data_IF_915295021384
#
_entry.id   IF_915295021384
#
_cell.length_a   1.000
_cell.length_b   1.000
_cell.length_c   1.000
_cell.angle_alpha   90.00
_cell.angle_beta   90.00
_cell.angle_gamma   90.00
#
_symmetry.space_group_name_H-M   'P 1'
#
loop_
_entity.id
_entity.type
_entity.pdbx_description
1 polymer ?
#
# COMPACT_ATOMS: atom_id res chain seq x y z
N UNK A 1 28.06 -11.66 3.54
CA UNK A 1 28.83 -9.98 3.38
C UNK A 1 26.94 -9.22 4.45
N UNK A 2 27.43 -8.54 5.22
CA UNK A 2 25.97 -7.27 5.42
C UNK A 2 25.93 -6.22 4.12
N UNK A 3 25.29 -6.18 3.47
CA UNK A 3 25.08 -5.18 2.48
C UNK A 3 24.23 -4.32 3.16
N UNK A 4 24.72 -3.12 3.42
CA UNK A 4 23.69 -1.93 3.49
C UNK A 4 23.10 -1.52 2.31
N UNK A 5 21.62 -0.96 2.93
CA UNK A 5 20.96 -0.56 1.75
C UNK A 5 21.32 1.05 2.15
N UNK A 6 22.11 2.04 1.60
CA UNK A 6 22.46 3.49 1.43
C UNK A 6 21.13 3.89 1.03
N UNK A 7 20.14 4.51 2.10
CA UNK A 7 19.06 5.11 1.26
C UNK A 7 19.71 6.04 0.14
N UNK A 8 19.50 5.70 -1.45
CA UNK A 8 19.40 7.49 -2.05
C UNK A 8 18.90 8.44 -1.48
N UNK A 9 19.97 8.93 -1.26
CA UNK A 9 20.16 10.76 -1.12
C UNK A 9 19.01 11.08 -1.86
N UNK A 10 18.29 10.51 -2.89
CA UNK A 10 17.20 11.43 -3.58
C UNK A 10 15.88 11.62 -2.73
N UNK A 11 15.96 12.76 -2.55
CA UNK A 11 15.15 13.62 -1.86
C UNK A 11 14.34 14.30 -2.81
N UNK A 12 13.15 13.64 -3.64
CA UNK A 12 12.52 14.21 -4.26
C UNK A 12 11.39 15.19 -3.64
N UNK A 13 11.73 16.61 -4.20
CA UNK A 13 11.28 17.69 -3.70
C UNK A 13 10.52 18.14 -4.59
N UNK A 14 9.05 18.08 -4.25
CA UNK A 14 7.99 18.37 -5.47
C UNK A 14 7.39 19.78 -5.32
N UNK A 15 7.17 20.45 -5.80
CA UNK A 15 6.83 22.08 -5.66
C UNK A 15 5.17 21.94 -6.09
N UNK A 16 4.11 22.00 -5.66
CA UNK A 16 3.07 21.42 -5.82
C UNK A 16 2.34 23.03 -5.83
N UNK A 17 1.05 23.53 -7.18
CA UNK A 17 0.61 25.04 -6.73
C UNK A 17 -0.81 24.55 -7.12
N UNK A 18 -1.74 24.19 -6.51
CA UNK A 18 -3.32 24.56 -6.36
C UNK A 18 -3.93 25.59 -6.29
N UNK A 19 -3.42 26.93 -6.90
CA UNK A 19 -3.75 27.83 -6.97
C UNK A 19 -4.30 28.20 -8.72
N UNK A 20 -3.50 27.04 -9.22
CA UNK A 20 -4.24 27.16 -10.90
C UNK A 20 -5.12 26.45 -11.18
N UNK A 21 -5.77 25.42 -10.29
CA UNK A 21 -6.99 24.58 -10.06
C UNK A 21 -8.18 25.54 -11.24
N UNK A 22 -8.27 24.90 -12.47
CA UNK A 22 -9.75 26.09 -12.89
C UNK A 22 -10.78 24.94 -13.62
N UNK A 23 -9.96 23.58 -13.43
CA UNK A 23 -11.21 22.53 -13.88
C UNK A 23 -11.36 21.40 -12.88
N UNK A 24 -12.71 21.26 -12.52
CA UNK A 24 -13.37 20.39 -11.03
C UNK A 24 -13.72 18.79 -11.60
N UNK A 25 -13.50 18.69 -12.90
CA UNK A 25 -13.88 17.62 -13.68
C UNK A 25 -12.43 16.92 -13.72
N UNK A 26 -12.34 15.58 -12.81
CA UNK A 26 -11.09 15.01 -13.40
C UNK A 26 -11.45 14.04 -14.25
N UNK A 27 -10.48 13.97 -15.58
CA UNK A 27 -10.90 13.55 -16.81
C UNK A 27 -10.18 11.79 -16.52
N UNK A 28 -11.45 10.95 -16.81
CA UNK A 28 -11.70 9.16 -17.00
C UNK A 28 -10.10 8.65 -17.07
N UNK A 29 -9.43 8.95 -18.12
CA UNK A 29 -8.18 9.01 -18.53
C UNK A 29 -7.18 8.64 -17.32
N UNK A 30 -7.02 9.52 -16.42
CA UNK A 30 -6.09 9.70 -15.23
C UNK A 30 -6.53 8.88 -14.12
N UNK A 31 -7.91 9.22 -13.53
CA UNK A 31 -8.39 8.13 -12.84
C UNK A 31 -8.28 7.11 -12.71
N UNK A 32 -8.12 6.29 -14.29
CA UNK A 32 -8.46 4.88 -14.48
C UNK A 32 -6.84 4.34 -14.15
N UNK A 33 -6.11 5.19 -14.30
CA UNK A 33 -4.48 4.59 -13.78
C UNK A 33 -4.45 4.94 -12.50
N UNK A 34 -4.86 5.61 -12.11
CA UNK A 34 -4.15 5.91 -10.25
C UNK A 34 -5.44 5.69 -9.54
N UNK A 35 -5.92 4.64 -8.87
CA UNK A 35 -6.70 4.52 -7.91
C UNK A 35 -6.86 6.30 -6.99
N UNK A 36 -5.60 6.88 -6.56
CA UNK A 36 -5.57 7.46 -5.37
C UNK A 36 -6.39 8.71 -6.33
N UNK A 37 -6.44 8.90 -7.42
CA UNK A 37 -7.39 10.43 -7.84
C UNK A 37 -8.40 10.58 -7.20
N UNK A 38 -9.22 9.70 -6.66
CA UNK A 38 -10.69 10.07 -5.46
C UNK A 38 -10.52 10.51 -4.57
N UNK A 39 -9.48 10.47 -4.00
CA UNK A 39 -8.98 11.73 -2.93
C UNK A 39 -9.57 12.78 -3.12
N UNK A 40 -9.46 13.33 -4.88
CA UNK A 40 -9.49 14.55 -5.45
C UNK A 40 -10.97 14.94 -4.89
N UNK A 41 -12.33 13.75 -4.39
CA UNK A 41 -13.64 13.97 -3.76
C UNK A 41 -13.94 14.87 -2.72
N UNK A 42 -13.02 14.03 -1.93
CA UNK A 42 -12.97 15.53 -1.15
C UNK A 42 -11.97 16.30 -0.67
N UNK A 43 -10.76 16.72 -1.55
CA UNK A 43 -10.25 17.70 -1.77
C UNK A 43 -11.06 19.18 -2.40
N UNK A 44 -11.72 18.54 -3.27
CA UNK A 44 -12.37 19.46 -4.07
C UNK A 44 -13.50 20.06 -3.87
N UNK A 45 -14.23 19.09 -3.35
CA UNK A 45 -15.40 19.29 -2.51
C UNK A 45 -15.16 20.29 -1.27
N UNK A 46 -13.83 20.08 -0.65
CA UNK A 46 -13.73 21.12 0.33
C UNK A 46 -13.69 22.27 0.71
N UNK A 47 -12.83 22.02 -0.77
CA UNK A 47 -12.03 23.85 -1.59
C UNK A 47 -13.34 24.70 -1.96
N UNK A 48 -13.79 23.48 -3.21
CA UNK A 48 -14.45 24.46 -4.23
C UNK A 48 -15.86 24.19 -3.79
N UNK A 49 -16.36 23.04 -3.16
CA UNK A 49 -18.21 23.09 -2.67
C UNK A 49 -18.72 22.48 -4.02
N UNK A 50 -17.84 21.72 -5.16
CA UNK A 50 -18.12 21.03 -5.88
C UNK A 50 -17.15 20.27 -6.42
N UNK A 51 -16.92 18.56 -6.67
CA UNK A 51 -16.40 17.89 -7.31
C UNK A 51 -16.81 16.90 -8.61
N UNK A 52 -16.46 16.58 -9.42
CA UNK A 52 -16.84 15.69 -10.44
C UNK A 52 -15.62 14.94 -10.30
N UNK A 53 -15.69 13.40 -10.33
CA UNK A 53 -14.81 12.43 -10.09
C UNK A 53 -15.02 10.94 -10.81
N UNK A 54 -14.80 10.64 -11.60
CA UNK A 54 -15.15 9.29 -12.14
C UNK A 54 -14.76 8.23 -11.41
N UNK A 55 -15.62 6.99 -11.20
CA UNK A 55 -15.22 6.29 -10.33
C UNK A 55 -13.80 5.23 -10.59
N UNK A 56 -13.05 5.11 -9.57
CA UNK A 56 -11.71 4.96 -9.59
C UNK A 56 -11.78 3.48 -10.57
N UNK A 57 -11.00 3.49 -11.47
CA UNK A 57 -10.36 1.79 -11.89
C UNK A 57 -9.60 1.73 -10.87
N UNK A 58 -9.02 0.19 -10.73
CA UNK A 58 -7.71 -0.27 -10.14
C UNK A 58 -7.74 -1.68 -10.29
N UNK A 59 -6.61 -2.27 -9.60
CA UNK A 59 -6.47 -3.42 -9.61
C UNK A 59 -7.65 -4.12 -9.12
N UNK A 60 -7.85 -5.29 -9.90
CA UNK A 60 -8.84 -6.36 -9.44
C UNK A 60 -9.07 -7.32 -8.13
N UNK A 61 -8.79 -6.26 -7.36
CA UNK A 61 -8.47 -7.64 -5.90
C UNK A 61 -9.71 -7.65 -5.23
N UNK A 62 -10.51 -7.30 -5.30
CA UNK A 62 -12.11 -7.13 -4.93
C UNK A 62 -12.57 -5.62 -4.78
N UNK A 63 -14.36 -6.07 -4.57
CA UNK A 63 -15.32 -5.00 -4.04
C UNK A 63 -14.54 -3.98 -3.40
N UNK A 64 -14.60 -2.68 -3.33
CA UNK A 64 -14.20 -1.29 -3.56
C UNK A 64 -15.33 0.26 -3.06
N UNK A 65 -16.42 -0.55 -2.61
CA UNK A 65 -17.55 0.35 -2.47
C UNK A 65 -17.25 1.47 -1.60
N UNK A 66 -17.52 2.56 -2.25
CA UNK A 66 -17.42 4.47 -2.19
C UNK A 66 -18.71 4.71 -1.11
N UNK A 67 -19.80 3.92 -0.51
CA UNK A 67 -20.84 4.25 0.25
C UNK A 67 -20.65 4.99 1.20
N UNK A 68 -19.72 4.56 1.93
CA UNK A 68 -19.21 5.50 2.82
C UNK A 68 -19.04 7.01 3.00
N UNK A 69 -17.90 7.00 1.26
CA UNK A 69 -17.80 8.13 1.11
C UNK A 69 -19.00 9.27 0.99
N UNK A 70 -19.82 8.53 -0.04
CA UNK A 70 -20.99 9.15 -0.15
C UNK A 70 -22.04 9.54 0.70
N UNK A 71 -21.79 8.78 1.67
CA UNK A 71 -22.91 8.81 3.62
C UNK A 71 -22.31 9.86 3.55
N UNK A 72 -21.31 9.70 4.12
CA UNK A 72 -20.42 11.24 4.36
C UNK A 72 -20.51 12.32 4.28
N UNK A 73 -20.16 12.36 2.72
CA UNK A 73 -20.42 13.57 2.00
C UNK A 73 -21.87 14.34 2.52
N UNK A 74 -23.04 13.45 2.25
CA UNK A 74 -24.56 13.89 2.73
C UNK A 74 -24.72 14.56 3.91
N UNK A 75 -23.57 13.82 4.93
CA UNK A 75 -23.71 14.13 6.48
C UNK A 75 -23.09 15.68 6.18
N UNK A 76 -22.00 15.62 5.39
CA UNK A 76 -21.61 17.20 5.46
C UNK A 76 -22.72 18.45 4.59
N UNK A 77 -24.10 17.51 4.04
CA UNK A 77 -24.43 18.73 3.50
C UNK A 77 -24.55 18.57 1.94
N UNK A 78 -23.90 18.31 1.53
CA UNK A 78 -23.17 18.00 0.24
C UNK A 78 -24.68 17.41 -0.51
N UNK A 79 -25.31 17.59 -1.80
CA UNK A 79 -25.67 16.61 -2.63
C UNK A 79 -25.11 16.06 -3.56
N UNK A 80 -25.43 14.51 -3.44
CA UNK A 80 -23.94 13.49 -3.96
C UNK A 80 -25.13 12.67 -5.07
N UNK A 81 -24.70 12.38 -5.91
CA UNK A 81 -25.20 11.78 -7.54
C UNK A 81 -24.00 10.60 -7.72
N UNK A 82 -24.29 9.76 -8.40
CA UNK A 82 -23.19 9.02 -9.60
C UNK A 82 -24.26 8.44 -10.74
N UNK A 83 -23.29 9.56 -11.76
CA UNK A 83 -23.97 9.11 -13.22
C UNK A 83 -22.89 9.12 -13.85
N UNK A 84 -23.29 7.43 -14.92
CA UNK A 84 -22.59 7.25 -16.12
C UNK A 84 -21.63 6.86 -15.53
N UNK A 85 -20.90 6.59 -14.41
CA UNK A 85 -19.60 6.05 -13.47
C UNK A 85 -18.86 7.21 -13.07
N UNK A 86 -19.95 8.17 -12.92
CA UNK A 86 -18.93 9.36 -12.47
C UNK A 86 -19.80 10.27 -10.73
N UNK A 87 -19.01 10.18 -9.83
CA UNK A 87 -19.48 10.55 -8.92
C UNK A 87 -19.45 12.38 -8.77
N UNK A 88 -20.78 13.16 -8.55
CA UNK A 88 -20.64 14.74 -8.83
C UNK A 88 -21.56 14.69 -7.47
N UNK A 89 -20.50 15.40 -6.23
CA UNK A 89 -20.61 16.25 -5.34
C UNK A 89 -20.62 17.90 -5.09
N UNK A 90 -21.89 18.19 -4.79
CA UNK A 90 -21.91 19.37 -4.59
C UNK A 90 -22.61 20.17 -3.20
N UNK A 91 -22.12 21.23 -2.98
CA UNK A 91 -22.26 21.77 -1.56
C UNK A 91 -22.47 23.04 -2.14
N UNK A 92 -23.84 24.00 -1.21
CA UNK A 92 -23.55 25.59 -1.15
C UNK A 92 -22.71 26.10 -0.05
N UNK A 93 -22.92 25.34 1.47
CA UNK A 93 -22.10 25.18 2.31
C UNK A 93 -21.69 23.75 2.82
N UNK A 94 -20.75 23.49 3.62
CA UNK A 94 -20.38 22.43 4.23
C UNK A 94 -20.56 22.51 5.20
N UNK A 95 -21.46 21.90 6.17
CA UNK A 95 -21.86 21.80 7.97
C UNK A 95 -21.25 20.50 8.23
N UNK A 96 -20.31 20.69 9.38
CA UNK A 96 -19.62 19.49 10.45
C UNK A 96 -20.85 18.85 10.90
N UNK A 97 -20.61 18.05 11.35
CA UNK A 97 -21.37 16.91 12.11
C UNK A 97 -20.81 15.54 12.44
N UNK A 98 -21.61 14.64 12.53
CA UNK A 98 -21.40 13.07 13.23
C UNK A 98 -21.55 12.21 12.57
N UNK A 99 -20.67 11.79 12.26
CA UNK A 99 -20.54 10.88 10.78
C UNK A 99 -20.07 9.59 11.41
N UNK A 100 -20.57 8.27 12.20
CA UNK A 100 -20.11 7.51 11.74
C UNK A 100 -19.93 5.92 10.57
N UNK A 101 -18.66 5.68 10.64
CA UNK A 101 -18.14 4.39 9.46
C UNK A 101 -18.95 2.94 9.83
N UNK A 102 -19.95 2.72 9.30
CA UNK A 102 -20.43 1.11 9.59
C UNK A 102 -19.37 0.07 9.18
N UNK A 103 -18.10 0.52 8.29
CA UNK A 103 -17.29 -0.30 8.03
C UNK A 103 -15.79 0.89 8.07
N UNK A 104 -14.28 0.01 9.06
CA UNK A 104 -13.55 1.08 8.78
C UNK A 104 -13.08 1.08 7.47
N UNK A 105 -12.29 2.45 6.77
CA UNK A 105 -12.12 2.71 5.79
C UNK A 105 -11.33 3.93 5.50
N UNK A 106 -10.23 3.46 5.09
CA UNK A 106 -8.93 4.21 5.11
C UNK A 106 -9.60 5.96 3.79
N UNK A 107 -10.34 5.16 2.93
CA UNK A 107 -10.75 5.91 1.85
C UNK A 107 -11.20 6.62 2.39
N UNK A 108 -12.64 6.77 2.74
CA UNK A 108 -13.37 7.37 3.34
C UNK A 108 -12.79 8.54 4.31
N UNK A 109 -11.99 7.91 5.22
CA UNK A 109 -11.37 8.57 6.26
C UNK A 109 -10.76 9.88 5.87
N UNK A 110 -9.80 9.65 5.09
CA UNK A 110 -9.24 10.65 4.17
C UNK A 110 -9.96 11.62 3.70
N UNK A 111 -11.09 11.44 2.95
CA UNK A 111 -11.94 11.95 1.90
C UNK A 111 -12.59 13.00 2.46
N UNK A 112 -13.41 12.46 4.02
CA UNK A 112 -13.60 13.14 4.60
C UNK A 112 -12.98 14.28 5.67
N UNK A 113 -12.02 13.51 6.31
CA UNK A 113 -11.37 14.21 7.00
C UNK A 113 -10.63 16.08 5.75
N UNK A 114 -10.34 15.60 4.75
CA UNK A 114 -10.09 16.87 3.87
C UNK A 114 -11.36 17.51 3.45
N UNK A 115 -12.16 17.31 3.07
CA UNK A 115 -13.65 17.45 3.19
C UNK A 115 -14.48 18.52 4.50
N UNK A 116 -13.93 18.18 5.09
CA UNK A 116 -14.33 18.45 6.88
C UNK A 116 -13.46 19.91 7.40
N UNK A 117 -12.06 19.87 6.70
CA UNK A 117 -11.09 21.28 7.00
C UNK A 117 -11.85 23.01 6.87
N UNK A 118 -12.53 22.97 6.31
CA UNK A 118 -12.91 24.01 5.78
C UNK A 118 -14.52 24.05 5.81
N UNK A 119 -15.19 23.01 5.95
CA UNK A 119 -16.93 23.38 7.16
C UNK A 119 -17.23 24.02 8.08
N UNK A 120 -18.42 24.28 8.15
CA UNK A 120 -18.79 25.17 9.06
C UNK A 120 -18.77 24.17 10.60
N UNK A 121 -18.55 24.48 11.67
CA UNK A 121 -18.37 24.11 13.20
C UNK A 121 -17.37 22.61 13.31
N UNK A 122 -17.82 22.13 13.63
CA UNK A 122 -17.31 20.86 14.03
C UNK A 122 -17.77 19.28 13.30
N UNK A 123 -16.58 18.67 12.53
CA UNK A 123 -17.00 17.21 12.49
C UNK A 123 -16.27 16.27 13.40
N UNK A 124 -17.11 15.32 14.05
CA UNK A 124 -16.64 14.11 14.14
C UNK A 124 -16.64 13.02 13.49
N UNK A 125 -15.57 11.95 12.84
CA UNK A 125 -15.75 10.78 12.30
C UNK A 125 -15.31 9.60 13.39
N UNK A 126 -16.34 9.03 13.25
CA UNK A 126 -16.18 7.56 14.15
C UNK A 126 -16.47 6.64 13.04
N UNK A 127 -15.27 5.26 14.53
CA UNK A 127 -14.77 4.22 13.82
C UNK A 127 -14.38 4.51 12.48
N UNK A 128 -13.51 5.58 12.50
CA UNK A 128 -12.45 5.83 11.42
C UNK A 128 -11.07 5.04 11.15
N UNK A 129 -10.78 4.94 10.24
CA UNK A 129 -9.59 4.25 9.87
C UNK A 129 -8.10 4.94 11.05
N UNK A 130 -6.89 3.82 11.41
CA UNK A 130 -6.11 4.34 11.99
C UNK A 130 -4.73 4.23 11.44
N UNK A 131 -4.44 3.79 10.01
CA UNK A 131 -3.20 3.71 9.12
C UNK A 131 -2.14 4.73 9.67
N UNK A 132 -1.12 4.27 9.43
CA UNK A 132 0.15 5.67 9.33
C UNK A 132 -0.03 6.91 9.04
N UNK A 133 -0.76 6.60 7.40
CA UNK A 133 -0.94 7.49 6.51
C UNK A 133 -2.02 8.33 6.87
N UNK A 134 -2.98 8.04 7.93
CA UNK A 134 -4.23 8.53 8.17
C UNK A 134 -3.69 9.64 9.55
N UNK A 135 -2.90 9.73 10.35
CA UNK A 135 -2.35 10.67 10.98
C UNK A 135 -1.01 11.44 10.46
N UNK A 136 -0.21 10.66 9.00
CA UNK A 136 0.53 11.67 8.06
C UNK A 136 -0.50 12.66 7.61
N UNK A 137 -0.98 12.44 6.70
CA UNK A 137 -2.68 13.43 6.06
C UNK A 137 -3.22 14.56 7.03
N UNK A 138 -3.31 14.00 8.41
CA UNK A 138 -3.95 14.98 9.42
C UNK A 138 -2.69 16.13 9.74
N UNK A 139 -1.70 15.52 10.25
CA UNK A 139 -0.43 16.35 10.39
C UNK A 139 0.13 17.40 8.73
N UNK A 140 0.15 16.40 7.83
CA UNK A 140 -0.01 17.31 6.64
C UNK A 140 -0.95 18.58 6.50
N UNK A 141 -2.22 18.13 6.79
CA UNK A 141 -3.37 19.14 6.90
C UNK A 141 -3.20 20.21 8.14
N UNK A 142 -3.51 20.00 9.32
CA UNK A 142 -2.76 20.87 10.64
C UNK A 142 -1.54 21.77 10.22
N UNK A 143 -0.17 21.22 9.34
CA UNK A 143 0.63 22.39 8.82
C UNK A 143 0.33 23.42 7.73
N UNK A 144 -0.47 22.87 7.63
CA UNK A 144 -1.78 23.87 5.86
C UNK A 144 -2.56 24.39 7.17
N UNK A 145 -2.38 24.55 8.38
CA UNK A 145 -3.32 25.29 9.32
C UNK A 145 -4.80 24.54 9.43
N UNK A 146 -5.05 23.39 9.46
CA UNK A 146 -6.04 22.68 9.59
C UNK A 146 -6.19 22.45 11.36
N UNK A 147 -7.50 22.21 11.94
CA UNK A 147 -7.24 21.92 13.23
C UNK A 147 -8.20 20.04 13.32
N UNK A 148 -7.19 19.37 12.99
CA UNK A 148 -7.77 17.94 13.26
C UNK A 148 -6.86 17.30 14.52
N UNK A 149 -7.65 16.67 15.76
CA UNK A 149 -7.75 16.07 16.32
C UNK A 149 -8.19 14.42 16.52
N UNK A 150 -7.12 13.26 17.19
CA UNK A 150 -7.37 12.16 17.30
C UNK A 150 -7.28 11.06 16.39
N UNK A 151 -6.26 11.71 14.90
CA UNK A 151 -6.36 11.17 14.12
C UNK A 151 -4.76 9.76 14.53
N UNK A 152 -5.14 8.68 14.05
CA UNK A 152 -4.59 7.14 14.64
C UNK A 152 -5.54 6.59 15.96
N UNK A 153 -6.39 7.30 16.49
CA UNK A 153 -7.89 6.24 16.86
C UNK A 153 -8.57 6.14 16.30
N UNK A 154 -9.70 5.45 17.02
CA UNK A 154 -11.13 5.61 15.96
C UNK A 154 -12.11 7.02 15.95
N UNK A 155 -11.26 7.84 16.72
CA UNK A 155 -12.75 9.11 16.78
C UNK A 155 -11.74 10.49 16.39
N UNK A 156 -11.90 10.99 15.17
CA UNK A 156 -11.36 12.06 14.67
C UNK A 156 -11.81 13.29 14.47
N UNK A 157 -11.62 14.28 15.51
CA UNK A 157 -12.56 15.73 15.69
C UNK A 157 -11.71 16.54 14.37
N UNK A 158 -12.29 17.30 13.95
CA UNK A 158 -12.34 18.37 12.78
C UNK A 158 -12.74 19.47 13.30
N UNK A 159 -11.98 20.65 13.42
CA UNK A 159 -12.81 21.92 13.65
C UNK A 159 -12.52 22.81 12.68
N UNK A 160 -13.33 22.95 11.68
CA UNK A 160 -13.74 23.41 10.17
C UNK A 160 -12.55 24.85 10.35
N UNK A 161 -11.89 25.73 9.33
CA UNK A 161 -11.24 26.82 9.82
C UNK A 161 -12.24 27.20 8.23
N UNK A 162 -11.31 28.85 8.37
CA UNK A 162 -11.83 29.70 6.83
C UNK A 162 -10.98 29.25 5.92
N UNK A 163 -9.46 29.04 6.12
CA UNK A 163 -8.88 28.57 5.00
C UNK A 163 -7.48 28.02 5.67
N UNK A 164 -6.93 27.27 4.29
CA UNK A 164 -6.15 26.84 4.75
C UNK A 164 -4.82 27.64 3.71
N UNK A 165 -3.31 27.24 4.04
CA UNK A 165 -2.24 27.97 3.29
C UNK A 165 -1.56 27.07 3.20
N UNK A 166 -0.60 27.17 2.32
CA UNK A 166 0.83 26.19 1.61
C UNK A 166 2.01 26.13 3.18
N UNK A 167 2.22 24.83 2.80
CA UNK A 167 3.61 24.76 3.70
C UNK A 167 4.60 23.67 3.17
N UNK A 168 5.94 23.62 3.50
CA UNK A 168 6.63 22.53 3.35
C UNK A 168 6.31 21.26 4.44
N UNK A 169 6.50 20.03 3.69
CA UNK A 169 6.37 18.87 4.81
C UNK A 169 6.75 17.87 4.27
N UNK A 170 7.24 17.05 5.03
CA UNK A 170 7.34 15.74 4.37
C UNK A 170 6.94 14.51 5.05
N UNK A 171 6.79 13.56 4.16
CA UNK A 171 5.76 12.53 3.90
C UNK A 171 6.90 11.50 5.12
N UNK A 172 5.53 10.77 5.60
CA UNK A 172 6.07 9.53 6.28
C UNK A 172 6.58 8.38 5.21
N UNK A 173 7.82 7.05 5.71
CA UNK A 173 8.46 6.42 5.11
C UNK A 173 7.18 5.36 4.65
N UNK A 174 7.33 4.58 3.15
CA UNK A 174 6.43 3.30 3.16
C UNK A 174 6.36 2.40 3.63
N UNK A 175 6.27 2.58 4.72
CA UNK A 175 5.80 0.75 5.17
C UNK A 175 5.55 -0.61 4.76
N UNK A 176 5.03 -0.39 3.70
CA UNK A 176 4.50 -1.74 2.97
C UNK A 176 5.70 -1.73 2.04
N UNK A 177 6.39 -1.23 1.74
CA UNK A 177 7.90 -1.18 0.85
C UNK A 177 9.03 -1.65 1.61
N UNK A 178 9.19 -0.85 2.84
CA UNK A 178 10.13 -1.57 3.95
C UNK A 178 9.50 -3.22 4.31
N UNK A 179 8.07 -2.99 4.81
CA UNK A 179 7.79 -4.87 4.67
C UNK A 179 8.37 -5.72 3.57
N UNK A 180 8.16 -4.95 2.40
CA UNK A 180 8.34 -6.17 0.87
C UNK A 180 9.76 -6.32 0.92
N UNK A 181 10.92 -5.44 1.38
CA UNK A 181 12.45 -5.93 1.65
C UNK A 181 12.63 -6.91 2.67
N UNK A 182 12.07 -6.49 3.94
CA UNK A 182 11.93 -7.57 5.09
C UNK A 182 11.55 -8.75 4.56
N UNK A 183 10.40 -9.29 3.76
CA UNK A 183 10.25 -10.58 3.60
C UNK A 183 11.31 -10.98 2.57
N UNK A 184 11.72 -10.17 1.82
CA UNK A 184 12.51 -10.52 0.76
C UNK A 184 13.92 -10.89 1.53
N UNK A 185 14.02 -10.85 2.81
CA UNK A 185 14.88 -10.84 3.33
C UNK A 185 14.93 -12.36 3.94
N UNK A 186 13.78 -12.36 4.62
CA UNK A 186 13.02 -13.72 4.63
C UNK A 186 13.08 -14.41 3.62
N UNK A 187 12.58 -14.43 2.35
CA UNK A 187 12.81 -15.73 1.75
C UNK A 187 13.79 -16.10 1.18
N UNK A 188 14.51 -15.14 0.83
CA UNK A 188 16.30 -15.30 0.25
C UNK A 188 17.11 -15.51 1.52
N UNK A 189 16.99 -15.86 2.71
CA UNK A 189 17.41 -16.26 3.81
C UNK A 189 19.05 -15.30 4.26
N UNK A 190 18.68 -13.84 3.61
CA UNK A 190 19.25 -12.62 3.82
C UNK A 190 19.54 -11.73 4.94
N UNK A 191 20.47 -10.98 5.18
CA UNK A 191 20.75 -10.02 6.01
C UNK A 191 20.88 -9.14 5.42
N UNK A 192 19.65 -7.79 6.25
CA UNK A 192 19.69 -6.39 5.42
C UNK A 192 19.27 -5.48 6.64
N UNK A 193 19.99 -4.69 6.20
CA UNK A 193 19.78 -3.01 6.98
C UNK A 193 18.62 -2.47 6.27
N UNK A 194 17.26 -1.94 6.59
CA UNK A 194 16.26 -0.94 6.44
C UNK A 194 16.80 0.16 7.11
N UNK A 195 17.24 1.30 6.36
CA UNK A 195 16.91 2.56 6.57
C UNK A 195 15.57 3.75 6.50
N UNK A 196 15.44 4.67 7.06
CA UNK A 196 14.57 5.77 6.97
C UNK A 196 12.87 5.17 7.32
N UNK A 197 12.88 3.97 7.89
CA UNK A 197 11.53 3.92 8.50
C UNK A 197 11.46 4.14 10.06
N UNK A 198 10.11 3.89 9.72
CA UNK A 198 9.50 3.95 11.88
C UNK A 198 9.00 2.74 11.66
N UNK A 199 9.94 2.16 12.78
CA UNK A 199 9.78 1.35 13.39
C UNK A 199 8.54 0.28 13.90
N UNK A 200 7.63 1.33 15.08
CA UNK A 200 6.44 1.37 14.86
C UNK A 200 5.37 1.28 13.73
N UNK A 201 5.54 1.46 13.04
CA UNK A 201 4.61 1.42 11.91
C UNK A 201 4.93 0.08 11.36
N UNK A 202 6.12 -0.92 11.75
CA UNK A 202 6.23 -2.37 11.09
C UNK A 202 6.01 -3.32 12.49
N UNK A 203 5.72 -2.73 13.05
CA UNK A 203 5.08 -3.98 14.35
C UNK A 203 4.33 -5.61 14.15
N UNK A 204 3.29 -5.17 13.10
CA UNK A 204 2.37 -6.53 13.07
C UNK A 204 3.41 -7.48 12.13
N UNK A 205 4.12 -6.61 11.57
CA UNK A 205 6.03 -7.60 10.32
C UNK A 205 6.48 -8.00 11.11
N UNK A 206 7.31 -7.17 11.83
CA UNK A 206 8.02 -7.85 12.20
C UNK A 206 7.93 -8.89 13.52
N UNK A 207 6.47 -8.63 13.85
CA UNK A 207 5.61 -10.12 15.27
C UNK A 207 6.01 -11.55 14.39
N UNK A 208 5.66 -11.18 12.82
CA UNK A 208 5.34 -12.41 12.09
C UNK A 208 6.44 -13.22 11.80
N UNK A 209 7.81 -11.87 11.91
CA UNK A 209 9.06 -12.37 11.45
C UNK A 209 9.51 -13.52 12.44
N UNK A 210 9.51 -12.19 13.75
CA UNK A 210 9.86 -13.16 14.91
C UNK A 210 9.55 -14.52 15.41
N UNK A 211 7.97 -14.54 14.75
CA UNK A 211 7.64 -15.82 14.72
C UNK A 211 7.60 -17.16 14.21
N UNK A 212 8.59 -16.67 12.67
CA UNK A 212 9.12 -17.36 11.71
C UNK A 212 10.83 -17.73 12.32
N UNK A 213 10.83 -17.56 12.79
CA UNK A 213 12.46 -17.65 13.69
C UNK A 213 13.39 -16.90 13.32
N UNK A 214 13.15 -15.72 12.52
CA UNK A 214 14.00 -14.66 11.94
C UNK A 214 14.85 -13.93 13.42
N UNK A 215 15.98 -12.78 13.62
CA UNK A 215 16.18 -12.39 13.91
C UNK A 215 15.89 -10.75 13.64
N UNK A 216 15.93 -9.62 14.40
CA UNK A 216 15.07 -8.53 14.04
C UNK A 216 16.12 -8.11 14.95
N UNK A 217 16.33 -6.52 14.79
CA UNK A 217 17.59 -5.34 15.48
C UNK A 217 17.00 -3.88 14.81
N UNK A 218 16.07 -3.39 16.20
CA UNK A 218 15.29 -1.90 15.92
C UNK A 218 16.31 -1.21 16.28
N UNK A 219 16.68 0.08 15.54
CA UNK A 219 17.34 1.28 15.93
C UNK A 219 15.96 2.45 16.10
N UNK A 220 16.41 3.43 15.84
CA UNK A 220 15.30 4.82 15.63
C UNK A 220 14.83 5.13 14.13
N UNK A 221 15.49 4.62 13.55
CA UNK A 221 14.93 5.00 12.14
C UNK A 221 15.41 3.67 10.79
N UNK A 222 15.81 2.60 11.56
CA UNK A 222 16.34 1.19 10.93
C UNK A 222 15.64 0.14 11.47
N UNK A 223 15.27 -0.54 10.52
CA UNK A 223 15.62 -2.12 11.33
C UNK A 223 16.52 -3.45 10.30
N UNK A 224 17.21 -4.25 10.69
CA UNK A 224 17.96 -4.92 10.60
C UNK A 224 17.34 -6.40 10.64
N UNK A 225 17.26 -7.10 9.28
CA UNK A 225 16.38 -8.51 9.30
C UNK A 225 17.27 -9.58 8.70
N UNK A 226 17.46 -10.41 9.95
CA UNK A 226 18.30 -11.67 9.79
C UNK A 226 17.92 -13.17 9.72
N UNK A 227 17.67 -13.59 8.63
CA UNK A 227 17.10 -14.84 8.37
C UNK A 227 18.05 -16.01 8.06
N UNK A 228 18.98 -15.79 8.94
CA UNK A 228 20.20 -17.14 8.37
C UNK A 228 19.40 -18.25 9.00
N UNK A 229 19.69 -19.34 8.47
CA UNK A 229 19.25 -20.49 8.73
C UNK A 229 17.44 -20.99 7.98
N UNK A 230 17.13 -21.52 9.02
CA UNK A 230 15.72 -22.36 9.15
C UNK A 230 14.96 -21.65 9.24
N UNK A 231 13.79 -21.23 8.50
CA UNK A 231 12.47 -19.99 8.78
C UNK A 231 11.38 -21.19 8.77
N UNK A 232 10.25 -20.82 9.73
CA UNK A 232 9.38 -22.02 10.31
C UNK A 232 8.30 -21.07 9.79
N UNK A 233 7.07 -21.78 10.04
CA UNK A 233 6.08 -21.77 9.31
C UNK A 233 5.07 -20.83 10.65
N UNK A 234 4.27 -19.91 9.87
CA UNK A 234 2.84 -19.48 11.18
C UNK A 234 1.97 -18.77 9.95
N UNK A 235 1.03 -18.51 10.99
CA UNK A 235 -0.16 -18.13 10.98
C UNK A 235 -0.37 -16.67 10.65
N UNK A 236 -1.15 -16.02 9.91
CA UNK A 236 -1.40 -14.80 9.14
C UNK A 236 -2.76 -14.48 8.47
N UNK A 237 -3.51 -13.72 9.67
CA UNK A 237 -4.96 -13.33 9.05
C UNK A 237 -4.83 -12.04 8.63
N UNK A 238 -5.12 -10.77 7.85
CA UNK A 238 -4.98 -9.40 7.42
C UNK A 238 -6.52 -8.80 8.29
N UNK A 239 -6.03 -7.46 9.10
CA UNK A 239 -6.68 -6.75 9.51
C UNK A 239 -6.35 -5.62 9.25
N UNK A 240 -7.23 -4.34 9.71
CA UNK A 240 -7.16 -2.96 9.75
C UNK A 240 -5.92 -2.74 10.51
N UNK A 241 -5.52 -2.05 10.45
CA UNK A 241 -4.16 -1.15 11.52
C UNK A 241 -4.60 -1.61 12.48
N UNK A 242 -3.39 -1.68 13.96
CA UNK A 242 -2.38 -2.25 13.80
C UNK A 242 -2.34 -3.87 13.46
N UNK A 243 -3.69 -4.27 12.85
CA UNK A 243 -3.32 -5.98 12.39
C UNK A 243 -2.56 -5.78 11.35
N UNK A 244 -2.55 -7.13 10.60
CA UNK A 244 -1.59 -7.51 9.82
C UNK A 244 -1.61 -7.23 8.36
N UNK A 245 -1.31 -6.07 7.83
CA UNK A 245 -2.18 -5.24 6.35
C UNK A 245 -2.42 -6.19 5.30
N UNK A 246 -3.19 -5.97 4.50
CA UNK A 246 -3.55 -6.92 3.49
C UNK A 246 -2.62 -6.40 2.12
N UNK A 247 -1.67 -5.14 2.11
CA UNK A 247 -0.95 -5.13 1.10
C UNK A 247 0.92 -6.17 1.38
N UNK A 248 0.91 -6.39 2.77
CA UNK A 248 1.62 -7.49 2.88
C UNK A 248 1.45 -8.59 2.59
N UNK A 249 0.32 -9.59 2.36
CA UNK A 249 -0.38 -10.65 2.45
C UNK A 249 0.17 -11.31 1.32
N UNK A 250 0.84 -10.70 0.19
CA UNK A 250 1.15 -11.82 -0.98
C UNK A 250 2.68 -12.03 -1.00
N UNK A 251 3.23 -11.44 -0.11
CA UNK A 251 4.96 -11.03 0.41
C UNK A 251 5.32 -12.11 1.66
N UNK A 252 3.91 -11.59 2.25
CA UNK A 252 4.29 -12.92 3.32
C UNK A 252 4.01 -14.36 2.82
N UNK A 253 2.97 -14.77 1.85
CA UNK A 253 2.70 -15.75 1.35
C UNK A 253 3.90 -16.37 0.81
N UNK A 254 4.86 -15.86 0.18
CA UNK A 254 6.02 -16.24 -0.66
C UNK A 254 6.72 -16.92 0.50
N UNK A 255 7.62 -15.83 1.88
CA UNK A 255 8.36 -15.95 2.84
C UNK A 255 7.80 -17.13 3.40
N UNK A 256 6.32 -17.87 3.44
CA UNK A 256 5.64 -18.79 4.39
C UNK A 256 5.65 -20.03 3.57
N UNK A 257 5.89 -19.87 1.57
CA UNK A 257 5.79 -21.00 0.97
C UNK A 257 7.04 -21.74 0.82
N UNK A 258 8.00 -21.20 1.54
CA UNK A 258 9.65 -21.35 1.38
C UNK A 258 10.27 -21.67 2.67
N UNK A 259 9.39 -21.50 3.84
CA UNK A 259 9.22 -22.07 5.34
C UNK A 259 8.86 -23.07 5.45
N UNK A 260 9.90 -23.65 6.70
CA UNK A 260 9.23 -25.20 6.57
C UNK A 260 7.96 -25.71 8.05
N UNK A 261 7.55 -26.13 7.45
CA UNK A 261 6.26 -26.70 7.94
C UNK A 261 4.91 -26.17 6.95
N UNK A 262 3.76 -26.29 8.15
CA UNK A 262 2.30 -25.85 7.27
C UNK A 262 2.18 -24.12 7.31
N UNK A 263 1.56 -23.78 6.67
CA UNK A 263 0.98 -22.21 7.30
C UNK A 263 -0.46 -21.52 6.76
N UNK A 264 -1.24 -21.29 7.27
CA UNK A 264 -2.85 -20.63 7.02
C UNK A 264 -2.14 -19.05 6.60
N UNK A 265 -3.06 -18.45 5.57
CA UNK A 265 -2.69 -17.35 5.09
C UNK A 265 -4.31 -16.73 5.38
N UNK A 266 -5.08 -16.49 6.03
CA UNK A 266 -6.70 -15.53 5.89
C UNK A 266 -6.90 -14.11 5.43
N UNK A 267 -7.25 -13.79 4.19
CA UNK A 267 -7.40 -12.86 4.16
C UNK A 267 -9.00 -11.87 4.44
N UNK A 268 -8.64 -10.90 5.25
CA UNK A 268 -10.35 -10.65 5.72
C UNK A 268 -10.35 -9.04 5.00
N UNK A 269 -9.97 -8.40 4.12
CA UNK A 269 -10.13 -7.28 3.71
C UNK A 269 -10.73 -7.39 2.42
N UNK A 270 -10.42 -8.25 1.34
CA UNK A 270 -10.19 -8.26 0.07
C UNK A 270 -10.48 -9.72 -0.55
N UNK A 271 -11.51 -9.76 -1.29
CA UNK A 271 -12.41 -11.16 -1.38
C UNK A 271 -11.42 -12.06 -2.66
N UNK A 272 -11.06 -11.06 -3.82
CA UNK A 272 -9.84 -11.61 -4.44
C UNK A 272 -7.86 -11.83 -4.79
N UNK A 273 -7.95 -11.74 -3.27
CA UNK A 273 -6.39 -11.26 -2.99
C UNK A 273 -5.66 -12.15 -3.38
N UNK A 274 -5.72 -13.55 -3.73
CA UNK A 274 -5.16 -14.47 -4.27
C UNK A 274 -4.71 -15.05 -5.26
N UNK A 275 -4.71 -13.98 -6.37
CA UNK A 275 -4.56 -14.03 -8.25
C UNK A 275 -3.10 -14.89 -8.30
N UNK A 276 -2.35 -14.00 -7.22
CA UNK A 276 -0.96 -14.50 -7.48
C UNK A 276 -0.50 -16.13 -7.39
N UNK A 277 -1.24 -16.84 -6.67
CA UNK A 277 -1.05 -18.33 -6.15
C UNK A 277 -0.93 -19.09 -7.31
N UNK A 278 -1.95 -18.90 -8.41
CA UNK A 278 -1.39 -19.45 -9.51
C UNK A 278 0.18 -19.53 -10.40
N UNK A 279 0.27 -18.32 -10.25
CA UNK A 279 1.76 -17.89 -10.27
C UNK A 279 3.01 -18.56 -9.62
N UNK A 280 2.36 -18.53 -8.14
CA UNK A 280 3.28 -19.24 -7.53
C UNK A 280 3.64 -20.40 -7.19
N UNK A 281 2.44 -21.01 -7.73
CA UNK A 281 1.96 -22.81 -7.97
C UNK A 281 2.86 -23.40 -9.08
N UNK A 282 3.08 -22.28 -10.03
CA UNK A 282 3.80 -22.37 -11.56
C UNK A 282 5.39 -22.57 -11.23
N UNK A 283 5.65 -21.84 -10.40
CA UNK A 283 7.07 -22.12 -9.46
C UNK A 283 7.81 -23.18 -8.67
N UNK A 284 6.51 -23.65 -8.66
CA UNK A 284 6.18 -25.43 -7.70
C UNK A 284 5.99 -24.96 -5.87
N UNK A 285 5.67 -23.99 -6.09
CA UNK A 285 4.84 -23.73 -4.43
C UNK A 285 3.76 -24.44 -4.16
N UNK A 286 3.27 -24.97 -2.95
CA UNK A 286 2.18 -26.13 -2.71
C UNK A 286 1.53 -25.14 -2.32
N UNK A 287 0.34 -24.09 -2.52
CA UNK A 287 -0.35 -23.14 -2.20
C UNK A 287 -2.17 -23.89 -2.19
N UNK A 288 -2.97 -24.27 -1.65
CA UNK A 288 -4.51 -24.60 -2.23
C UNK A 288 -5.27 -23.41 -1.27
N UNK A 289 -5.92 -22.60 -1.88
CA UNK A 289 -7.19 -21.54 -1.78
C UNK A 289 -8.29 -21.75 -1.07
N UNK A 290 -8.77 -21.95 -0.18
CA UNK A 290 -10.81 -21.89 -0.08
C UNK A 290 -11.16 -20.88 0.60
N UNK A 291 -12.38 -20.52 0.16
CA UNK A 291 -12.92 -19.23 0.06
C UNK A 291 -12.00 -18.07 0.39
N UNK A 292 -11.59 -17.39 1.60
CA UNK A 292 -10.65 -16.20 2.17
C UNK A 292 -9.38 -16.86 2.72
N UNK A 293 -9.13 -18.17 2.63
CA UNK A 293 -7.92 -18.82 3.50
C UNK A 293 -6.97 -19.35 2.23
N UNK A 294 -5.44 -19.48 1.94
CA UNK A 294 -4.84 -19.37 1.77
C UNK A 294 -4.04 -20.86 2.62
N UNK A 295 -4.04 -22.11 2.37
CA UNK A 295 -3.07 -23.24 3.39
C UNK A 295 -1.89 -23.11 2.42
N UNK A 296 -1.00 -23.57 3.15
CA UNK A 296 0.57 -23.36 2.57
C UNK A 296 1.50 -24.02 3.14
N UNK A 297 2.20 -25.22 2.14
CA UNK A 297 2.63 -26.55 2.84
C UNK A 297 4.57 -25.77 2.26
N UNK A 298 4.85 -25.25 2.92
CA UNK A 298 6.65 -25.39 2.85
C UNK A 298 7.14 -26.24 1.83
N UNK A 299 8.16 -25.56 1.06
CA UNK A 299 8.94 -26.42 -0.26
C UNK A 299 10.48 -25.95 0.37
N UNK A 300 11.16 -26.56 -0.42
CA UNK A 300 12.84 -26.42 0.24
C UNK A 300 13.38 -25.21 -0.72
N UNK A 301 12.89 -24.99 -2.36
CA UNK A 301 13.02 -24.00 -3.24
C UNK A 301 11.91 -24.08 -4.21
N UNK A 302 11.84 -22.66 -4.69
CA UNK A 302 10.87 -22.25 -5.82
C UNK A 302 12.14 -22.76 -7.22
N UNK A 303 11.47 -23.18 -8.66
CA UNK A 303 12.02 -23.19 -9.91
C UNK A 303 11.15 -21.88 -10.52
N UNK A 304 12.68 -21.37 -11.43
CA UNK A 304 12.11 -20.54 -12.22
C UNK A 304 11.09 -20.61 -12.95
N UNK A 305 10.60 -19.49 -13.61
CA UNK A 305 9.09 -19.82 -14.44
C UNK A 305 8.96 -18.20 -15.06
N UNK A 306 8.23 -18.11 -16.38
CA UNK A 306 7.79 -17.09 -16.63
C UNK A 306 6.19 -17.02 -15.98
N UNK A 307 6.20 -15.58 -15.36
CA UNK A 307 4.99 -15.06 -14.65
C UNK A 307 4.87 -13.96 -14.85
N UNK A 308 3.49 -13.58 -14.66
CA UNK A 308 2.94 -12.13 -15.18
C UNK A 308 2.39 -11.45 -13.71
N UNK A 309 2.63 -10.13 -13.23
CA UNK A 309 1.88 -9.63 -12.34
C UNK A 309 0.44 -9.38 -12.00
N UNK A 310 -0.20 -9.53 -11.19
CA UNK A 310 -1.72 -9.24 -11.24
C UNK A 310 -1.98 -8.46 -10.70
N UNK A 311 -1.23 -7.44 -10.25
CA UNK A 311 -1.35 -6.17 -9.20
C UNK A 311 0.24 -5.79 -8.80
N UNK A 312 0.10 -4.72 -8.30
CA UNK A 312 1.18 -4.21 -7.82
C UNK A 312 1.86 -4.74 -6.69
N UNK A 313 1.28 -5.06 -5.54
CA UNK A 313 1.67 -6.10 -4.44
C UNK A 313 1.96 -7.43 -4.55
N UNK A 314 0.95 -8.10 -5.24
CA UNK A 314 1.62 -9.20 -5.77
C UNK A 314 2.66 -9.73 -6.78
N UNK A 315 2.61 -8.65 -8.32
CA UNK A 315 4.01 -8.32 -9.06
C UNK A 315 5.04 -8.00 -7.77
N UNK A 316 4.96 -7.37 -6.78
CA UNK A 316 6.56 -7.29 -5.87
C UNK A 316 6.38 -8.45 -5.33
N UNK A 317 5.80 -9.47 -4.71
CA UNK A 317 6.06 -10.85 -4.36
C UNK A 317 6.21 -12.03 -4.80
N UNK A 318 6.36 -11.50 -6.16
CA UNK A 318 6.64 -12.57 -7.58
C UNK A 318 8.16 -11.96 -7.78
N UNK A 319 8.65 -11.09 -7.99
CA UNK A 319 9.94 -10.79 -7.84
C UNK A 319 10.74 -11.17 -6.65
N UNK A 320 9.79 -11.14 -5.57
CA UNK A 320 10.82 -12.32 -4.28
C UNK A 320 10.86 -13.14 -4.73
N UNK A 321 9.45 -14.39 -4.73
CA UNK A 321 9.93 -15.43 -5.34
C UNK A 321 10.79 -15.79 -6.13
N UNK A 322 10.68 -15.00 -7.67
CA UNK A 322 11.77 -15.28 -8.34
C UNK A 322 13.24 -15.00 -8.11
N UNK A 323 13.44 -13.91 -7.01
CA UNK A 323 15.08 -14.11 -6.39
C UNK A 323 15.27 -15.26 -5.70
N UNK A 324 14.42 -16.29 -5.08
CA UNK A 324 15.06 -17.27 -4.26
C UNK A 324 14.27 -18.50 -4.66
N UNK A 325 14.27 -18.35 -6.26
CA UNK A 325 14.63 -19.40 -7.60
C UNK A 325 15.27 -19.71 -7.87
N UNK A 326 15.23 -21.34 -8.41
CA UNK A 326 16.63 -21.62 -9.17
C UNK A 326 16.36 -21.03 -10.55
N UNK A 327 17.87 -20.61 -11.07
CA UNK A 327 17.04 -20.14 -12.45
C UNK A 327 16.78 -18.63 -12.23
N UNK A 328 16.85 -18.72 -13.98
CA UNK A 328 15.83 -17.60 -14.76
C UNK A 328 14.90 -17.59 -14.55
N UNK A 329 13.89 -16.46 -13.88
CA UNK A 329 12.36 -16.19 -13.72
C UNK A 329 12.07 -14.82 -15.31
N UNK A 330 11.26 -14.51 -15.87
CA UNK A 330 10.72 -13.60 -16.19
C UNK A 330 9.48 -13.13 -15.65
N UNK A 331 9.01 -12.03 -15.49
CA UNK A 331 8.01 -11.23 -14.93
C UNK A 331 7.55 -10.40 -16.12
N UNK A 332 6.23 -10.16 -16.52
CA UNK A 332 5.73 -9.70 -16.93
C UNK A 332 4.60 -8.66 -16.58
N UNK A 333 4.32 -7.64 -17.21
CA UNK A 333 3.21 -6.10 -16.75
C UNK A 333 4.00 -5.71 -15.67
N UNK A 334 5.25 -5.86 -15.62
CA UNK A 334 6.34 -4.46 -14.74
C UNK A 334 5.11 -3.14 -14.44
N UNK A 335 4.70 -2.71 -15.32
CA UNK A 335 3.76 -0.99 -15.06
C UNK A 335 3.03 -1.27 -13.37
N UNK A 336 2.47 -2.52 -13.17
CA UNK A 336 2.07 -2.40 -12.20
C UNK A 336 2.85 -2.38 -10.61
N UNK A 337 4.13 -3.08 -11.11
CA UNK A 337 5.05 -2.76 -9.34
C UNK A 337 5.32 -1.12 -9.71
N UNK A 338 5.57 -1.05 -10.81
CA UNK A 338 6.34 0.54 -11.09
C UNK A 338 5.28 1.53 -10.47
N UNK A 339 3.70 1.15 -10.21
CA UNK A 339 2.95 2.42 -9.33
C UNK A 339 3.54 2.50 -8.21
N UNK A 340 4.15 1.71 -7.10
CA UNK A 340 3.84 1.89 -5.95
C UNK A 340 5.39 1.67 -5.38
N UNK A 341 6.38 0.77 -6.21
CA UNK A 341 7.82 0.89 -5.85
C UNK A 341 9.12 1.60 -6.89
N UNK A 342 9.53 2.72 -6.15
CA UNK A 342 10.45 3.22 -7.11
C UNK A 342 11.83 2.59 -6.87
N UNK A 343 12.46 2.50 -8.19
CA UNK A 343 13.82 1.67 -8.40
C UNK A 343 13.19 0.42 -7.87
N UNK A 344 12.61 -0.50 -8.25
CA UNK A 344 12.54 -2.00 -7.45
C UNK A 344 13.82 -2.81 -7.47
N UNK A 345 14.20 -2.55 -8.79
CA UNK A 345 15.45 -3.22 -9.53
C UNK A 345 16.70 -2.70 -9.54
N UNK A 346 17.14 -1.86 -9.33
CA UNK A 346 17.93 -0.89 -8.82
C UNK A 346 18.48 -0.95 -7.12
N UNK A 347 17.12 -0.91 -6.24
CA UNK A 347 17.58 -1.40 -4.79
C UNK A 347 18.24 -2.79 -4.62
N UNK A 348 17.23 -3.66 -5.61
CA UNK A 348 17.45 -5.27 -4.96
C UNK A 348 18.75 -5.46 -5.62
N UNK A 349 19.41 -5.14 -7.00
CA UNK A 349 20.64 -5.08 -7.29
C UNK A 349 21.75 -4.59 -6.37
N UNK A 350 21.64 -3.29 -5.96
CA UNK A 350 22.38 -2.71 -4.91
C UNK A 350 22.09 -4.00 -3.71
N UNK A 351 21.26 -4.62 -3.58
CA UNK A 351 21.63 -6.13 -2.28
C UNK A 351 22.31 -6.95 -3.07
N UNK A 352 22.77 -6.76 -4.26
CA UNK A 352 23.51 -8.12 -4.64
C UNK A 352 22.44 -9.01 -5.38
N UNK A 353 21.07 -8.83 -5.65
CA UNK A 353 20.50 -9.39 -6.70
C UNK A 353 20.51 -9.01 -7.61
N UNK A 354 20.71 -10.76 -8.90
CA UNK A 354 20.73 -10.44 -10.33
C UNK A 354 19.64 -10.11 -11.07
N UNK A 355 18.88 -9.20 -12.10
CA UNK A 355 17.71 -8.19 -11.68
C UNK A 355 18.26 -7.44 -13.30
N UNK A 356 17.32 -7.22 -14.01
CA UNK A 356 17.20 -6.60 -15.10
C UNK A 356 15.90 -6.23 -15.58
N UNK A 357 15.44 -4.88 -15.79
CA UNK A 357 14.35 -4.65 -16.45
C UNK A 357 15.32 -4.61 -18.11
N UNK A 358 14.24 -5.54 -18.77
CA UNK A 358 14.32 -5.81 -20.55
C UNK A 358 12.86 -5.14 -21.33
N UNK A 359 13.34 -4.49 -22.08
CA UNK A 359 12.41 -3.99 -22.82
C UNK A 359 11.96 -4.53 -23.99
N UNK A 360 13.29 -6.03 -24.48
CA UNK A 360 13.29 -6.22 -25.85
C UNK A 360 13.45 -7.56 -25.70
N UNK A 361 13.56 -8.40 -26.59
CA UNK A 361 13.74 -9.67 -26.45
C UNK A 361 15.64 -10.18 -26.68
N UNK A 362 15.82 -8.99 -27.73
CA UNK A 362 17.63 -8.82 -27.87
C UNK A 362 18.26 -8.49 -26.35
N UNK A 363 17.96 -7.87 -25.43
CA UNK A 363 18.16 -7.28 -23.98
C UNK A 363 18.10 -8.52 -23.14
N UNK A 364 17.13 -9.44 -23.11
CA UNK A 364 16.53 -11.11 -22.65
C UNK A 364 17.88 -11.65 -22.45
N UNK A 365 18.17 -11.53 -24.25
CA UNK A 365 19.10 -12.62 -24.49
C UNK A 365 20.57 -12.36 -24.07
N UNK A 366 20.81 -11.22 -23.86
CA UNK A 366 22.32 -10.30 -23.47
C UNK A 366 22.11 -10.64 -21.99
N UNK A 367 21.17 -10.77 -21.08
CA UNK A 367 21.15 -10.62 -19.86
C UNK A 367 20.88 -12.41 -19.61
N UNK A 368 20.41 -13.26 -20.33
CA UNK A 368 20.51 -14.55 -20.07
C UNK A 368 22.10 -15.18 -20.04
N UNK A 369 22.98 -14.17 -21.58
CA UNK A 369 24.26 -14.78 -21.67
C UNK A 369 25.57 -14.29 -20.56
N UNK A 370 24.92 -13.37 -19.81
CA UNK A 370 25.89 -12.11 -19.19
C UNK A 370 25.68 -13.26 -17.87
N UNK A 371 24.53 -14.18 -17.26
CA UNK A 371 24.36 -15.04 -16.27
C UNK A 371 25.00 -16.32 -16.25
N UNK A 372 24.71 -16.48 -17.43
CA UNK A 372 24.92 -18.26 -17.83
C UNK A 372 26.81 -18.54 -18.13
#
# INVERSE_FOLDING_TARGET
MTSSLVGSEMCIRDRINGGSISDLNVEYEYIRKIRASYYLLGALLGKYKESNVALPGGCNIGSRPIDQHLKGFKALGAKVNIDHGVVSAKAENLVGGHIYFDVVTVGATINLMMASCMAEGETILENAAKEPHIVDVANFLNAMGANIKGAGTDVIRIKGVNRLHGCTYSIIPDQIEAGTFMMAAAATRGDIVIKDVIPKHLESITAKLLEMGCKLVEGDDWIRVIAEGEVGSTNVKTLPYPGFPTDMQPQIAVALALAKGSSMVTESIFENRFKYVDELNRMGAKIKVEGNTAYIEGVEKFTSAQLSAPDLRAGAALVIAALAADGISQIDDIEYIQRGYEDFEGKLSALGAIIAKVDSERELQKFKLKIG
#
